data_IF_433356022779
#
_entry.id   IF_433356022779
#
_cell.length_a   1.000
_cell.length_b   1.000
_cell.length_c   1.000
_cell.angle_alpha   90.00
_cell.angle_beta   90.00
_cell.angle_gamma   90.00
#
_symmetry.space_group_name_H-M   'P 1'
#
loop_
_entity.id
_entity.type
_entity.pdbx_description
1 polymer ?
#
# COMPACT_ATOMS: atom_id res chain seq x y z
N UNK A 1 -3.11 -34.77 -3.75
CA UNK A 1 -1.98 -35.39 -3.25
C UNK A 1 -0.78 -35.24 -4.15
N UNK A 2 -1.04 -34.80 -5.68
CA UNK A 2 -0.10 -34.02 -6.52
C UNK A 2 0.73 -33.31 -5.98
N UNK A 3 -0.32 -32.23 -5.16
CA UNK A 3 0.49 -30.76 -4.46
C UNK A 3 1.83 -31.55 -3.79
N UNK A 4 1.39 -32.37 -3.03
CA UNK A 4 2.00 -32.90 -2.26
C UNK A 4 3.57 -33.63 -2.44
N UNK A 5 3.50 -34.36 -3.76
CA UNK A 5 4.29 -34.85 -3.92
C UNK A 5 5.38 -33.85 -5.16
N UNK A 6 5.23 -32.85 -5.82
CA UNK A 6 5.52 -31.63 -6.49
C UNK A 6 6.12 -31.06 -5.68
N UNK A 7 6.05 -30.39 -4.06
CA UNK A 7 6.67 -30.46 -2.74
C UNK A 7 7.56 -30.44 -2.74
N UNK A 8 7.17 -32.33 -2.57
CA UNK A 8 8.52 -33.27 -1.64
C UNK A 8 9.54 -32.95 -2.37
N UNK A 9 9.23 -33.44 -4.38
CA UNK A 9 10.23 -33.83 -5.15
C UNK A 9 11.73 -32.10 -5.25
N UNK A 10 10.51 -31.07 -4.70
CA UNK A 10 11.56 -29.76 -5.09
C UNK A 10 12.45 -29.79 -3.19
N UNK A 11 11.93 -30.11 -2.39
CA UNK A 11 11.92 -30.32 -1.38
C UNK A 11 13.82 -31.23 -0.93
N UNK A 12 13.61 -32.52 -2.19
CA UNK A 12 14.56 -32.99 -2.14
C UNK A 12 15.61 -32.79 -3.26
N UNK A 13 15.63 -32.41 -4.41
CA UNK A 13 16.38 -31.57 -5.54
C UNK A 13 16.61 -30.09 -5.49
N UNK A 14 15.76 -29.44 -4.63
CA UNK A 14 15.49 -27.53 -4.44
C UNK A 14 15.53 -27.56 -3.48
N UNK A 15 15.81 -27.50 -2.62
CA UNK A 15 14.98 -27.06 -1.12
C UNK A 15 14.62 -25.76 -1.21
N UNK A 16 15.73 -24.84 -1.52
CA UNK A 16 15.31 -23.27 -2.09
C UNK A 16 14.53 -22.87 -2.47
N UNK A 17 13.81 -23.66 -3.11
CA UNK A 17 12.84 -23.31 -4.37
C UNK A 17 11.34 -23.73 -3.45
N UNK A 18 11.18 -24.38 -2.55
CA UNK A 18 9.74 -25.17 -1.79
C UNK A 18 9.29 -23.31 -1.43
N UNK A 19 9.60 -22.57 -1.20
CA UNK A 19 8.79 -21.14 -0.51
C UNK A 19 8.10 -20.81 -2.03
N UNK A 20 9.07 -20.31 -2.54
CA UNK A 20 8.32 -20.13 -4.30
C UNK A 20 7.27 -20.84 -4.70
N UNK A 21 7.65 -22.06 -4.80
CA UNK A 21 6.45 -23.25 -5.09
C UNK A 21 4.95 -23.15 -4.43
N UNK A 22 5.64 -23.27 -3.13
CA UNK A 22 4.01 -22.97 -2.17
C UNK A 22 3.38 -21.82 -2.53
N UNK A 23 3.87 -21.04 -2.79
CA UNK A 23 3.29 -19.42 -3.28
C UNK A 23 2.82 -19.70 -4.69
N UNK A 24 2.76 -20.62 -5.63
CA UNK A 24 2.47 -20.70 -6.74
C UNK A 24 1.06 -21.08 -6.96
N UNK A 25 0.27 -20.12 -8.26
CA UNK A 25 -1.35 -20.85 -7.90
C UNK A 25 -1.57 -22.58 -8.33
N UNK A 26 -0.81 -23.33 -8.46
CA UNK A 26 -0.72 -24.42 -8.92
C UNK A 26 -0.95 -24.94 -7.08
N UNK A 27 -0.37 -24.77 -6.06
CA UNK A 27 -0.22 -25.26 -4.69
C UNK A 27 -1.54 -24.49 -4.04
N UNK A 28 -2.78 -24.16 -4.50
CA UNK A 28 -3.17 -23.53 -3.72
C UNK A 28 -4.37 -24.73 -2.90
N UNK A 29 -4.44 -25.64 -3.43
CA UNK A 29 -4.95 -26.64 -2.46
C UNK A 29 -3.94 -27.75 -1.53
N UNK A 30 -2.82 -27.33 -1.58
CA UNK A 30 -1.92 -28.08 -0.73
C UNK A 30 -2.19 -28.08 1.02
N UNK A 31 -2.55 -29.25 2.01
CA UNK A 31 -2.70 -28.77 3.19
C UNK A 31 -1.77 -28.24 3.77
N UNK A 32 -1.92 -27.08 4.60
CA UNK A 32 -1.33 -26.43 5.25
C UNK A 32 -0.29 -26.81 6.17
N UNK A 33 -0.48 -27.86 6.91
CA UNK A 33 -0.22 -28.52 7.65
C UNK A 33 1.32 -29.56 6.93
N UNK A 34 0.78 -29.94 5.75
CA UNK A 34 1.67 -30.79 4.82
C UNK A 34 2.50 -29.34 4.81
N UNK A 35 2.53 -28.33 4.21
CA UNK A 35 3.29 -27.07 3.89
C UNK A 35 4.11 -26.51 4.71
N UNK A 36 3.42 -26.62 5.84
CA UNK A 36 4.58 -26.03 7.30
C UNK A 36 5.34 -27.10 7.55
N UNK A 37 5.31 -28.29 7.76
CA UNK A 37 5.92 -29.42 7.62
C UNK A 37 7.43 -29.73 7.01
N UNK A 38 7.29 -29.12 5.65
CA UNK A 38 8.26 -29.04 4.57
C UNK A 38 9.37 -27.56 5.34
N UNK A 39 8.50 -26.60 5.23
CA UNK A 39 8.79 -25.18 5.51
C UNK A 39 9.95 -25.48 7.72
N UNK A 40 9.47 -25.70 7.83
CA UNK A 40 10.18 -26.22 8.98
C UNK A 40 11.59 -26.86 9.31
N UNK A 41 11.20 -28.06 8.52
CA UNK A 41 12.74 -28.59 7.68
C UNK A 41 13.85 -27.74 7.06
N UNK A 42 13.88 -26.59 6.38
CA UNK A 42 14.40 -25.94 6.04
C UNK A 42 15.19 -24.92 6.91
N UNK A 43 14.86 -24.88 7.65
CA UNK A 43 15.76 -23.64 9.02
C UNK A 43 16.93 -24.09 9.32
N UNK A 44 17.19 -25.36 8.44
CA UNK A 44 19.00 -25.80 8.96
C UNK A 44 20.02 -25.29 7.87
N UNK A 45 19.55 -24.06 6.92
CA UNK A 45 20.36 -23.82 5.93
C UNK A 45 20.11 -22.34 5.23
N UNK A 46 21.13 -21.21 6.02
CA UNK A 46 22.00 -20.31 5.82
C UNK A 46 21.49 -19.20 5.08
N UNK A 47 20.71 -19.07 4.67
CA UNK A 47 20.34 -18.03 3.65
C UNK A 47 18.86 -18.22 2.95
N UNK A 48 18.25 -18.69 3.10
CA UNK A 48 16.38 -18.97 2.77
C UNK A 48 15.66 -18.41 3.72
N UNK A 49 16.13 -17.81 5.05
CA UNK A 49 15.42 -17.03 6.19
C UNK A 49 14.31 -16.56 6.34
N UNK A 50 14.37 -15.05 5.38
CA UNK A 50 13.13 -14.47 5.08
C UNK A 50 12.47 -15.01 4.28
N UNK A 51 12.41 -15.52 3.43
CA UNK A 51 11.05 -15.82 2.43
C UNK A 51 10.91 -17.32 2.85
N UNK A 52 11.64 -18.25 3.42
CA UNK A 52 11.04 -19.40 4.44
C UNK A 52 9.71 -18.47 5.46
N UNK A 53 10.33 -17.72 6.52
CA UNK A 53 9.89 -17.11 7.23
C UNK A 53 8.20 -16.56 7.01
N UNK A 54 8.39 -15.78 5.81
CA UNK A 54 7.43 -15.27 5.14
C UNK A 54 6.46 -15.87 4.68
N UNK A 55 7.04 -17.48 3.86
CA UNK A 55 6.04 -18.37 3.53
C UNK A 55 5.69 -19.22 5.02
N UNK A 56 6.12 -19.36 5.90
CA UNK A 56 5.44 -20.12 6.86
C UNK A 56 4.37 -18.51 7.67
N UNK A 57 4.53 -17.70 7.75
CA UNK A 57 3.68 -16.51 8.24
C UNK A 57 2.38 -16.47 7.05
N UNK A 58 2.45 -16.79 6.13
CA UNK A 58 1.57 -16.91 4.91
C UNK A 58 0.59 -18.67 5.31
N UNK A 59 1.12 -19.33 5.39
CA UNK A 59 1.13 -21.22 5.85
C UNK A 59 0.31 -20.63 7.06
N UNK A 60 1.07 -20.61 7.94
CA UNK A 60 0.37 -20.14 9.73
C UNK A 60 -1.14 -19.54 9.45
N UNK A 61 -1.43 -18.13 8.46
CA UNK A 61 -3.08 -17.84 8.86
C UNK A 61 -3.61 -18.87 8.31
N UNK A 62 -3.22 -19.41 6.92
CA UNK A 62 -3.98 -20.70 6.27
C UNK A 62 -4.46 -21.78 7.32
N UNK A 63 -3.90 -21.76 8.23
CA UNK A 63 -4.03 -22.85 9.26
C UNK A 63 -4.84 -22.18 10.47
N UNK A 64 -5.29 -21.11 10.77
CA UNK A 64 -5.54 -19.84 11.84
C UNK A 64 -4.79 -20.13 12.67
N UNK A 65 -3.39 -20.16 12.57
CA UNK A 65 -2.33 -20.33 13.74
C UNK A 65 -1.69 -18.60 13.78
N UNK A 66 -2.73 -17.50 14.30
CA UNK A 66 -1.95 -15.91 14.83
C UNK A 66 -1.00 -15.48 15.48
N UNK A 67 -0.76 -16.80 16.33
CA UNK A 67 0.46 -16.56 17.19
C UNK A 67 1.56 -16.94 16.62
N UNK A 68 1.80 -18.06 15.56
CA UNK A 68 2.85 -18.55 14.97
C UNK A 68 3.12 -17.28 13.80
N UNK A 69 1.92 -16.97 13.29
CA UNK A 69 2.25 -15.61 12.13
C UNK A 69 2.78 -14.72 12.78
N UNK A 70 2.41 -14.20 13.85
CA UNK A 70 3.16 -12.86 14.80
C UNK A 70 3.99 -13.30 14.71
N UNK A 71 5.09 -14.31 15.82
CA UNK A 71 6.39 -15.07 15.57
C UNK A 71 6.90 -14.67 14.52
N UNK A 72 6.80 -15.42 13.62
CA UNK A 72 7.12 -15.20 11.94
C UNK A 72 7.68 -13.78 11.83
N UNK A 73 6.31 -13.01 11.60
CA UNK A 73 6.07 -11.67 11.36
C UNK A 73 7.37 -10.50 11.64
N UNK A 74 7.65 -11.10 13.24
CA UNK A 74 8.43 -10.22 14.29
C UNK A 74 9.45 -10.62 14.14
N UNK A 75 9.83 -11.09 13.71
CA UNK A 75 11.29 -12.01 13.51
C UNK A 75 12.44 -11.15 12.27
N UNK A 76 11.71 -10.77 11.54
CA UNK A 76 12.78 -9.43 10.68
C UNK A 76 12.44 -8.19 10.96
N UNK A 77 12.94 -7.13 10.37
CA UNK A 77 12.80 -6.01 10.45
C UNK A 77 12.02 -5.75 9.63
N UNK A 78 11.18 -4.73 9.25
CA UNK A 78 9.94 -4.07 8.18
C UNK A 78 10.41 -4.43 6.86
N UNK A 79 12.11 -3.36 6.63
CA UNK A 79 12.76 -3.11 5.33
C UNK A 79 13.13 -4.73 4.88
N UNK A 80 13.91 -5.72 5.81
CA UNK A 80 13.88 -7.16 5.44
C UNK A 80 12.37 -7.15 4.45
N UNK A 81 11.46 -7.34 5.65
CA UNK A 81 10.10 -8.31 5.43
C UNK A 81 10.15 -7.84 3.66
N UNK A 82 9.54 -6.27 3.67
CA UNK A 82 9.84 -5.76 2.24
C UNK A 82 10.48 -6.02 1.06
N UNK A 83 12.02 -6.64 1.62
CA UNK A 83 12.60 -7.23 0.37
C UNK A 83 12.28 -8.85 0.60
N UNK A 84 11.79 -9.55 1.43
CA UNK A 84 11.07 -10.95 1.06
C UNK A 84 9.74 -10.95 0.00
N UNK A 85 8.91 -9.59 0.65
CA UNK A 85 7.81 -9.44 -0.86
C UNK A 85 8.34 -9.53 -1.77
N UNK A 86 9.75 -8.73 -2.02
CA UNK A 86 10.35 -8.37 -3.73
C UNK A 86 10.58 -9.39 -4.25
N UNK A 87 11.63 -10.63 -3.66
CA UNK A 87 11.78 -11.79 -3.84
C UNK A 87 10.91 -12.71 -4.00
N UNK A 88 9.40 -12.86 -3.96
CA UNK A 88 8.42 -13.66 -4.05
C UNK A 88 6.96 -12.54 -3.72
N UNK A 89 6.85 -11.94 -4.88
CA UNK A 89 5.52 -11.08 -4.96
C UNK A 89 4.45 -11.70 -4.09
N UNK A 90 3.75 -12.81 -5.39
CA UNK A 90 3.01 -13.93 -5.27
C UNK A 90 2.67 -14.40 -3.55
N UNK A 91 2.90 -13.25 -2.25
CA UNK A 91 2.73 -13.68 -1.40
C UNK A 91 1.53 -12.37 -1.07
N UNK A 92 1.75 -11.48 -1.93
CA UNK A 92 0.93 -10.58 -1.68
C UNK A 92 0.08 -10.61 -2.52
N UNK A 93 0.16 -10.59 -3.88
CA UNK A 93 -0.58 -10.60 -5.52
C UNK A 93 -0.40 -11.82 -5.88
N UNK A 94 -1.57 -12.20 -6.04
CA UNK A 94 -2.09 -13.48 -7.68
C UNK A 94 -2.02 -12.89 -8.55
N UNK A 95 -2.15 -13.20 -10.08
CA UNK A 95 -2.82 -12.76 -10.77
C UNK A 95 -3.88 -14.22 -11.33
N UNK A 96 -5.22 -14.09 -11.53
CA UNK A 96 -6.28 -15.01 -12.10
C UNK A 96 -6.59 -14.04 -12.94
N UNK A 97 -6.45 -15.23 -14.57
CA UNK A 97 -7.33 -14.55 -15.88
C UNK A 97 -6.79 -13.34 -16.33
N UNK A 98 -5.49 -12.43 -15.90
CA UNK A 98 -5.37 -11.29 -16.21
C UNK A 98 -5.66 -10.37 -14.77
N UNK A 99 -6.46 -10.60 -14.16
CA UNK A 99 -6.67 -10.05 -12.63
C UNK A 99 -6.04 -10.04 -11.82
N UNK A 100 -5.80 -8.84 -10.91
CA UNK A 100 -4.83 -8.92 -9.82
C UNK A 100 -6.35 -9.43 -8.60
N UNK A 101 -5.08 -10.14 -7.84
CA UNK A 101 -6.10 -11.08 -7.08
C UNK A 101 -5.17 -10.68 -5.23
N UNK A 102 -5.25 -9.80 -4.25
CA UNK A 102 -4.99 -9.80 -2.89
C UNK A 102 -4.76 -11.42 -2.74
N UNK A 103 -3.83 -12.03 -2.05
CA UNK A 103 -3.80 -12.93 -1.26
C UNK A 103 -4.07 -12.66 0.45
N UNK A 104 -4.80 -13.77 1.13
CA UNK A 104 -5.38 -13.84 2.46
C UNK A 104 -3.99 -13.14 3.32
N UNK A 105 -3.25 -13.09 3.26
CA UNK A 105 -1.40 -12.41 3.90
C UNK A 105 -1.65 -11.16 3.48
N UNK A 106 -1.94 -10.44 2.16
CA UNK A 106 -2.17 -9.16 1.89
C UNK A 106 -3.49 -8.16 2.49
N UNK A 107 -4.51 -9.09 3.02
CA UNK A 107 -6.03 -8.85 3.50
C UNK A 107 -5.65 -8.48 4.92
N UNK A 108 -4.64 -10.11 5.77
CA UNK A 108 -4.53 -9.54 6.91
C UNK A 108 -3.31 -8.67 7.47
N UNK A 109 -2.50 -7.90 6.54
CA UNK A 109 -1.24 -6.82 6.33
C UNK A 109 -2.64 -5.77 6.94
N UNK A 110 -3.30 -5.31 5.67
CA UNK A 110 -4.38 -4.37 5.48
C UNK A 110 -4.46 -3.87 7.21
N UNK A 111 -5.57 -5.04 7.54
CA UNK A 111 -5.52 -4.69 9.17
C UNK A 111 -4.91 -4.41 9.93
N UNK A 112 -3.54 -4.99 10.20
CA UNK A 112 -2.94 -5.51 11.20
C UNK A 112 -1.55 -4.24 10.65
N UNK A 113 -0.90 -4.88 9.56
CA UNK A 113 -0.24 -3.55 9.68
C UNK A 113 -0.10 -2.75 7.93
N UNK A 114 -1.33 -2.04 8.09
CA UNK A 114 -1.16 -1.05 6.49
C UNK A 114 -0.33 -0.54 5.93
N UNK A 115 0.93 0.48 7.31
CA UNK A 115 2.24 0.72 6.84
C UNK A 115 3.09 -0.40 6.21
N UNK A 116 3.18 -1.20 6.76
CA UNK A 116 4.39 -2.72 5.89
C UNK A 116 3.25 -3.52 4.18
N UNK A 117 2.57 -3.06 4.41
CA UNK A 117 1.43 -3.55 3.26
C UNK A 117 1.76 -2.51 1.76
N UNK A 118 1.57 -1.01 2.41
CA UNK A 118 1.82 -0.31 1.35
C UNK A 118 3.33 0.01 1.58
N UNK A 119 4.65 0.05 1.69
CA UNK A 119 5.69 0.08 1.63
C UNK A 119 6.24 -1.36 0.99
N UNK A 120 5.97 -2.27 0.80
CA UNK A 120 5.53 -3.79 0.15
C UNK A 120 5.58 -3.76 -1.08
N UNK A 121 4.05 -3.09 -1.34
CA UNK A 121 3.79 -2.91 -2.91
C UNK A 121 4.63 -1.70 -3.68
N UNK A 122 4.44 -0.76 -2.84
CA UNK A 122 5.75 0.05 -3.43
C UNK A 122 7.14 -0.38 -3.41
N UNK A 123 7.93 -1.55 -2.56
CA UNK A 123 8.67 -2.17 -3.06
C UNK A 123 8.56 -2.85 -4.24
N UNK A 124 7.56 -3.57 -4.62
CA UNK A 124 7.18 -4.17 -5.75
C UNK A 124 7.13 -3.50 -6.96
N UNK A 125 6.62 -2.34 -7.06
CA UNK A 125 6.97 -1.60 -8.15
C UNK A 125 7.98 -0.60 -8.45
N UNK A 126 8.61 -0.48 -7.25
CA UNK A 126 10.52 0.09 -7.32
C UNK A 126 11.01 -1.05 -8.47
N UNK A 127 10.78 -2.11 -8.12
CA UNK A 127 11.19 -3.22 -8.35
C UNK A 127 10.64 -4.02 -9.38
N UNK A 128 9.70 -3.33 -10.34
CA UNK A 128 9.06 -3.48 -11.43
C UNK A 128 8.55 -5.09 -11.75
N UNK A 129 7.74 -5.29 -10.46
CA UNK A 129 7.08 -7.04 -9.82
C UNK A 129 5.72 -6.78 -10.19
N UNK A 130 5.08 -5.22 -10.00
CA UNK A 130 3.79 -4.70 -10.43
C UNK A 130 3.68 -3.30 -10.85
N UNK A 131 3.38 -3.47 -11.78
CA UNK A 131 3.01 -2.10 -12.45
C UNK A 131 2.17 -1.01 -11.91
N UNK A 132 2.53 0.48 -12.11
CA UNK A 132 1.34 1.50 -11.73
C UNK A 132 -0.06 1.19 -11.47
N UNK A 133 -0.46 0.77 -12.48
CA UNK A 133 -2.21 0.97 -12.71
C UNK A 133 -2.21 -0.40 -12.24
N UNK A 134 -1.68 -1.88 -11.79
CA UNK A 134 -1.39 -2.61 -11.39
C UNK A 134 -1.80 -2.63 -9.96
N UNK A 135 -0.49 -1.53 -9.41
CA UNK A 135 -0.78 -1.49 -7.99
C UNK A 135 -2.00 -0.41 -7.44
N UNK A 136 -2.51 0.27 -8.06
CA UNK A 136 -3.75 1.30 -8.27
C UNK A 136 -4.58 0.14 -8.30
N UNK A 137 -4.76 -1.43 -8.65
CA UNK A 137 -6.03 -1.87 -8.76
C UNK A 137 -5.80 -2.71 -7.72
N UNK A 138 -4.36 -2.93 -7.40
CA UNK A 138 -4.65 -4.24 -5.91
C UNK A 138 -5.07 -3.40 -5.25
N UNK A 139 -4.73 -2.45 -4.63
CA UNK A 139 -5.46 -1.73 -3.21
C UNK A 139 -7.13 -1.20 -3.51
N UNK A 140 -7.42 -1.03 -4.90
CA UNK A 140 -8.97 -1.06 -5.20
C UNK A 140 -10.01 -2.44 -4.68
N UNK A 141 -9.17 -3.54 -5.16
CA UNK A 141 -9.69 -5.23 -5.26
C UNK A 141 -9.32 -5.12 -3.80
N UNK A 142 -8.76 -4.60 -2.78
CA UNK A 142 -8.29 -5.34 -1.56
C UNK A 142 -9.04 -4.58 -0.56
N UNK A 143 -9.35 -3.62 -1.18
CA UNK A 143 -10.48 -2.50 0.35
C UNK A 143 -12.04 -2.69 -0.39
N UNK A 144 -12.43 -3.58 -1.06
CA UNK A 144 -13.73 -4.08 -1.73
C UNK A 144 -14.44 -2.75 -1.65
N UNK A 145 -14.23 -1.65 -2.11
CA UNK A 145 -15.09 -0.42 -2.28
C UNK A 145 -15.63 -0.36 -3.82
N UNK A 146 -16.74 0.19 -3.91
CA UNK A 146 -17.50 0.74 -4.80
C UNK A 146 -16.86 1.59 -5.83
N UNK A 147 -16.77 1.03 -7.48
CA UNK A 147 -16.06 2.08 -8.19
C UNK A 147 -15.23 3.27 -8.17
N UNK A 148 -16.45 4.11 -7.90
CA UNK A 148 -15.87 5.33 -7.63
C UNK A 148 -15.54 5.93 -6.03
N UNK A 149 -15.52 5.12 -5.66
CA UNK A 149 -14.55 5.72 -3.80
C UNK A 149 -13.14 5.07 -3.89
N UNK A 150 -12.36 6.38 -3.98
CA UNK A 150 -10.89 5.60 -3.57
C UNK A 150 -10.74 5.65 -1.95
N UNK A 151 -10.13 4.57 -1.90
CA UNK A 151 -9.92 4.24 -0.60
C UNK A 151 -8.69 4.75 0.28
N UNK A 152 -8.92 5.07 1.46
CA UNK A 152 -7.44 6.17 2.17
C UNK A 152 -6.31 5.05 2.23
N UNK A 153 -6.65 3.71 1.92
CA UNK A 153 -5.06 2.99 1.78
C UNK A 153 -4.30 3.59 0.28
N UNK A 154 -5.18 3.24 -0.78
CA UNK A 154 -4.64 3.73 -1.83
C UNK A 154 -3.81 5.10 -1.66
N UNK A 155 -4.37 6.50 -0.94
CA UNK A 155 -3.92 7.65 -0.98
C UNK A 155 -2.85 7.48 -0.04
N UNK A 156 -2.69 6.44 0.98
CA UNK A 156 -1.28 6.65 1.33
C UNK A 156 -0.32 5.88 0.76
N UNK A 157 -0.82 4.75 -0.44
CA UNK A 157 0.38 4.67 -1.34
C UNK A 157 0.51 5.59 -2.14
N UNK A 158 -0.08 6.61 -2.43
CA UNK A 158 -0.12 7.59 -3.33
C UNK A 158 0.91 8.65 -2.86
N UNK A 159 0.73 8.57 -1.41
CA UNK A 159 1.56 9.42 -0.72
C UNK A 159 2.86 9.02 -0.65
N UNK A 160 2.82 8.04 -0.39
CA UNK A 160 4.63 7.17 0.17
C UNK A 160 5.11 6.68 -1.65
N UNK A 161 4.35 7.38 -2.46
CA UNK A 161 5.10 7.15 -3.81
C UNK A 161 5.92 8.73 -4.15
N UNK A 162 5.27 9.42 -3.59
CA UNK A 162 5.59 10.50 -3.69
C UNK A 162 6.51 11.06 -3.10
N UNK A 163 7.24 10.60 -1.68
CA UNK A 163 7.49 10.55 -1.10
C UNK A 163 8.67 9.71 -1.37
N UNK A 164 8.87 8.66 -2.07
CA UNK A 164 10.05 7.94 -2.48
C UNK A 164 10.61 8.25 -3.51
N UNK A 165 9.85 9.59 -4.51
CA UNK A 165 10.64 10.38 -5.37
C UNK A 165 11.04 9.67 -6.82
N UNK A 166 9.57 9.20 -7.47
CA UNK A 166 9.46 8.48 -8.65
C UNK A 166 9.99 9.24 -9.91
N UNK A 167 9.84 9.00 -11.11
CA UNK A 167 10.23 9.73 -12.29
C UNK A 167 9.39 10.80 -12.43
N UNK A 168 9.85 11.86 -12.72
CA UNK A 168 9.11 12.89 -13.19
C UNK A 168 7.65 12.98 -14.20
N UNK A 169 7.91 11.77 -15.04
CA UNK A 169 6.66 11.50 -16.03
C UNK A 169 5.27 10.76 -15.12
N UNK A 170 5.75 10.35 -13.85
CA UNK A 170 4.67 9.92 -13.00
C UNK A 170 4.43 10.75 -12.08
N UNK A 171 4.79 11.60 -11.81
CA UNK A 171 5.01 12.55 -10.80
C UNK A 171 3.99 13.75 -10.92
N UNK A 172 3.40 14.19 -11.84
CA UNK A 172 2.24 14.79 -12.74
C UNK A 172 0.83 14.05 -12.35
N UNK A 173 1.07 12.46 -12.55
CA UNK A 173 -0.37 12.13 -12.47
C UNK A 173 -0.77 12.11 -11.21
N UNK A 174 0.41 11.96 -10.52
CA UNK A 174 0.06 11.35 -9.08
C UNK A 174 0.04 12.77 -7.92
N UNK A 175 0.13 14.05 -8.54
CA UNK A 175 -0.36 15.01 -7.99
C UNK A 175 -1.92 15.25 -8.77
N UNK A 176 -1.72 15.39 -9.69
CA UNK A 176 -3.56 14.75 -10.14
C UNK A 176 -4.28 14.18 -8.90
N UNK A 177 -3.93 13.09 -8.93
CA UNK A 177 -4.92 11.92 -8.23
C UNK A 177 -4.82 12.38 -6.49
N UNK A 178 -3.90 12.53 -5.84
CA UNK A 178 -4.13 13.80 -4.59
C UNK A 178 -4.62 14.69 -4.95
N UNK A 179 -4.34 15.64 -5.71
CA UNK A 179 -5.46 16.79 -5.45
C UNK A 179 -7.06 16.81 -5.38
N UNK A 180 -7.30 15.60 -6.67
CA UNK A 180 -8.61 15.51 -6.90
C UNK A 180 -9.23 15.16 -5.60
N UNK A 181 -8.37 13.91 -4.94
CA UNK A 181 -9.17 12.88 -4.01
C UNK A 181 -9.22 14.13 -2.53
N UNK A 182 -8.60 15.05 -2.89
CA UNK A 182 -8.37 15.79 -1.10
C UNK A 182 -9.39 16.73 -1.39
N UNK A 183 -9.87 17.37 -2.80
CA UNK A 183 -10.78 18.13 -3.38
C UNK A 183 -11.98 18.00 -2.73
N UNK A 184 -11.69 16.77 -3.23
CA UNK A 184 -13.12 15.76 -3.47
C UNK A 184 -14.05 15.78 -2.33
N UNK A 185 -12.73 15.57 -0.83
CA UNK A 185 -12.79 15.09 0.27
C UNK A 185 -13.78 16.84 1.25
N UNK A 186 -12.79 17.08 1.04
CA UNK A 186 -13.30 18.84 1.23
C UNK A 186 -14.43 19.09 1.10
N UNK A 187 -14.92 18.81 -0.68
CA UNK A 187 -16.07 18.84 -1.43
C UNK A 187 -17.34 18.18 -0.44
N UNK A 188 -17.04 17.14 0.02
CA UNK A 188 -18.15 16.45 0.53
C UNK A 188 -18.46 16.44 1.98
N UNK A 189 -17.06 16.95 2.46
CA UNK A 189 -17.19 16.86 3.72
C UNK A 189 -16.87 15.42 4.96
N UNK A 190 -16.51 14.51 3.09
CA UNK A 190 -16.08 13.50 4.11
C UNK A 190 -14.94 12.74 4.34
N UNK A 191 -14.86 12.47 5.67
CA UNK A 191 -13.30 12.43 6.52
C UNK A 191 -12.70 10.47 6.01
N UNK A 192 -11.49 10.46 6.07
CA UNK A 192 -10.78 8.99 4.88
C UNK A 192 -11.51 8.14 6.23
N UNK A 193 -11.27 6.64 5.33
CA UNK A 193 -12.36 5.56 5.93
C UNK A 193 -11.63 4.73 6.80
N UNK A 194 -10.16 5.46 7.27
CA UNK A 194 -9.19 5.17 7.86
C UNK A 194 -8.04 5.57 8.41
N UNK A 195 -7.73 5.54 9.37
CA UNK A 195 -6.38 6.62 9.71
C UNK A 195 -5.41 6.74 9.30
N UNK A 196 -5.27 8.28 8.14
CA UNK A 196 -4.08 8.01 7.41
C UNK A 196 -2.99 7.79 7.84
N UNK A 197 -1.94 6.73 6.85
CA UNK A 197 -0.25 6.40 7.71
C UNK A 197 0.65 8.00 8.04
N UNK A 198 0.41 8.80 7.21
CA UNK A 198 1.18 10.00 7.23
C UNK A 198 0.32 10.96 7.58
N UNK A 199 0.66 12.01 8.23
CA UNK A 199 0.14 13.88 8.83
C UNK A 199 0.42 14.65 7.29
N UNK A 200 0.14 15.48 7.71
CA UNK A 200 0.47 16.50 6.57
C UNK A 200 2.06 17.14 7.08
N UNK A 201 2.32 17.21 8.42
CA UNK A 201 3.78 17.45 8.58
C UNK A 201 4.72 16.59 8.23
N UNK A 202 4.52 15.04 8.83
CA UNK A 202 5.18 14.24 7.86
C UNK A 202 5.82 13.91 6.66
N UNK A 203 4.21 14.35 5.44
CA UNK A 203 4.63 14.80 4.68
C UNK A 203 5.65 15.70 4.01
N UNK A 204 5.75 17.21 4.51
CA UNK A 204 6.35 18.24 4.40
C UNK A 204 7.58 17.82 4.62
N UNK A 205 8.01 17.39 5.93
CA UNK A 205 9.22 17.16 6.69
C UNK A 205 10.30 16.00 5.27
N UNK A 206 9.04 14.87 5.01
CA UNK A 206 9.71 13.64 4.34
C UNK A 206 9.65 13.97 2.34
N UNK A 207 9.17 15.20 1.72
CA UNK A 207 9.06 15.21 0.66
C UNK A 207 9.18 16.74 0.10
N UNK A 208 10.24 17.09 -0.26
CA UNK A 208 11.27 17.87 -0.84
C UNK A 208 10.16 19.15 -1.93
N UNK A 209 9.37 18.70 -2.42
CA UNK A 209 7.62 19.14 -3.33
C UNK A 209 6.57 19.60 -2.23
N UNK A 210 6.92 19.51 -0.93
CA UNK A 210 6.23 20.17 -0.24
C UNK A 210 6.52 21.15 0.22
N UNK A 211 6.14 22.57 -0.36
CA UNK A 211 6.87 24.46 -0.08
C UNK A 211 6.24 24.05 1.70
N UNK A 212 6.79 25.78 1.84
CA UNK A 212 5.70 26.34 2.83
C UNK A 212 4.15 26.64 2.81
N UNK A 213 3.65 25.95 4.19
CA UNK A 213 2.48 26.07 3.98
C UNK A 213 2.27 27.63 4.11
N UNK A 214 1.38 27.95 2.90
CA UNK A 214 0.89 29.02 2.22
C UNK A 214 -0.20 29.95 2.83
N UNK A 215 -0.18 30.92 2.96
CA UNK A 215 -1.08 31.62 3.75
C UNK A 215 -2.55 31.40 3.80
N UNK A 216 -2.93 31.80 2.56
CA UNK A 216 -4.46 30.89 2.29
C UNK A 216 -4.95 29.69 2.75
N UNK A 217 -4.00 28.92 3.41
CA UNK A 217 -4.61 27.50 4.31
C UNK A 217 -4.97 27.99 5.58
N UNK A 218 -3.74 28.77 6.19
CA UNK A 218 -4.29 29.53 7.28
C UNK A 218 -5.47 30.63 7.46
N UNK A 219 -5.37 31.47 6.17
CA UNK A 219 -6.45 32.26 6.56
C UNK A 219 -8.27 30.95 6.02
N UNK A 220 -8.32 30.52 5.37
CA UNK A 220 -9.39 28.74 5.49
C UNK A 220 -9.76 28.26 6.88
N UNK A 221 -8.31 27.85 7.12
CA UNK A 221 -8.47 26.98 8.83
C UNK A 221 -9.21 27.90 9.92
N UNK A 222 -8.45 29.11 9.72
CA UNK A 222 -8.79 30.46 10.85
C UNK A 222 -10.15 30.82 11.08
N UNK A 223 -10.97 31.09 9.79
CA UNK A 223 -12.03 31.51 9.06
C UNK A 223 -13.41 30.20 10.10
N UNK A 224 -13.12 28.53 10.09
CA UNK A 224 -13.85 28.38 10.28
C UNK A 224 -13.81 27.11 11.60
N UNK A 225 -13.97 27.61 12.63
CA UNK A 225 -13.89 27.37 13.96
C UNK A 225 -14.46 26.10 14.84
N UNK A 226 -15.29 25.46 13.82
CA UNK A 226 -15.86 24.29 13.81
C UNK A 226 -15.15 22.64 13.05
N UNK A 227 -14.12 23.37 12.32
CA UNK A 227 -13.58 22.58 11.28
C UNK A 227 -12.76 21.34 11.77
N UNK A 228 -13.43 20.32 11.70
CA UNK A 228 -12.96 18.41 12.03
C UNK A 228 -11.58 18.43 11.79
N UNK A 229 -10.44 18.06 12.71
CA UNK A 229 -9.32 17.59 12.18
C UNK A 229 -9.08 17.08 10.97
N UNK A 230 -9.53 16.56 10.57
CA UNK A 230 -9.72 15.23 9.02
C UNK A 230 -9.83 16.36 8.12
N UNK A 231 -10.65 17.28 8.13
CA UNK A 231 -10.79 18.83 7.18
C UNK A 231 -9.63 19.50 7.15
N UNK A 232 -9.13 19.93 8.94
CA UNK A 232 -7.82 20.41 8.50
C UNK A 232 -6.37 19.70 7.80
N UNK A 233 -6.67 18.69 7.46
CA UNK A 233 -5.67 17.79 7.17
C UNK A 233 -5.15 17.65 6.01
N UNK A 234 -6.55 17.33 5.21
CA UNK A 234 -6.43 17.20 3.85
C UNK A 234 -6.52 18.83 3.23
N UNK A 235 -7.00 20.00 3.76
CA UNK A 235 -6.85 21.04 3.56
C UNK A 235 -5.05 21.60 3.45
N UNK A 236 -4.05 20.99 4.52
CA UNK A 236 -2.95 21.18 4.28
C UNK A 236 -2.56 20.02 3.55
N UNK A 237 -2.93 18.95 3.53
CA UNK A 237 -2.30 18.32 2.11
C UNK A 237 -2.34 18.48 0.92
N UNK A 238 -3.74 19.36 0.72
CA UNK A 238 -3.73 20.27 -0.72
C UNK A 238 -2.74 21.38 -0.86
N UNK A 239 -2.03 21.63 -0.32
CA UNK A 239 -0.55 22.60 -0.62
C UNK A 239 0.18 21.45 -1.35
N UNK A 240 0.38 20.29 -1.51
CA UNK A 240 1.34 19.34 -1.85
C UNK A 240 1.40 19.71 -4.00
N UNK A 241 0.47 20.07 -4.50
CA UNK A 241 0.07 19.97 -6.04
C UNK A 241 0.28 21.33 -6.56
N UNK A 242 -0.26 22.25 -5.36
CA UNK A 242 -0.90 23.78 -6.32
C UNK A 242 0.70 24.22 -6.54
N UNK A 243 1.45 24.11 -6.17
CA UNK A 243 2.44 25.31 -6.60
C UNK A 243 3.97 25.00 -7.30
N UNK A 244 4.17 23.96 -7.45
CA UNK A 244 5.05 23.67 -8.36
C UNK A 244 5.27 22.97 -10.19
N UNK A 245 4.02 22.32 -10.17
CA UNK A 245 3.51 21.86 -11.38
C UNK A 245 2.75 23.00 -12.45
N UNK A 246 1.65 23.61 -11.82
CA UNK A 246 0.40 24.28 -12.76
C UNK A 246 1.07 25.63 -12.68
N UNK A 247 0.55 25.74 -14.44
CA UNK A 247 0.89 27.29 -14.99
C UNK A 247 -0.43 28.20 -13.68
N UNK A 248 0.05 29.14 -14.02
CA UNK A 248 -0.86 30.30 -13.43
C UNK A 248 -2.15 30.16 -13.20
N UNK A 249 -2.56 29.62 -14.77
CA UNK A 249 -4.20 29.39 -15.26
C UNK A 249 -4.75 28.52 -14.19
N UNK A 250 -3.97 27.36 -14.27
CA UNK A 250 -4.58 26.19 -13.01
C UNK A 250 -4.53 26.50 -11.96
N UNK A 251 -3.91 27.25 -11.09
CA UNK A 251 -3.82 27.47 -9.50
C UNK A 251 -4.64 28.46 -9.87
N UNK A 252 -4.91 29.28 -10.85
CA UNK A 252 -6.28 30.77 -10.48
C UNK A 252 -7.55 29.67 -10.77
N UNK A 253 -7.62 28.53 -11.66
CA UNK A 253 -8.74 27.62 -11.65
C UNK A 253 -9.17 27.18 -10.38
N UNK A 254 -8.48 26.56 -9.78
CA UNK A 254 -8.54 25.86 -8.73
C UNK A 254 -8.81 26.54 -7.53
N UNK A 255 -7.80 27.45 -7.29
CA UNK A 255 -8.30 28.33 -6.61
C UNK A 255 -9.75 29.71 -6.14
N UNK A 256 -10.16 29.62 -7.43
CA UNK A 256 -11.46 29.99 -7.98
C UNK A 256 -12.27 28.68 -8.06
N UNK A 257 -12.47 27.71 -8.07
CA UNK A 257 -13.09 26.52 -8.07
C UNK A 257 -13.67 26.81 -6.29
N UNK A 258 -12.42 26.73 -5.75
CA UNK A 258 -12.25 26.24 -3.87
C UNK A 258 -13.18 28.08 -3.54
N UNK A 259 -12.52 29.06 -4.11
CA UNK A 259 -13.31 30.32 -3.51
C UNK A 259 -14.65 30.03 -3.81
N UNK A 260 -15.65 29.95 -5.28
CA UNK A 260 -16.60 29.72 -5.36
C UNK A 260 -17.00 28.39 -4.26
N UNK A 261 -16.52 27.89 -4.26
CA UNK A 261 -17.07 26.91 -3.28
C UNK A 261 -17.33 27.20 -1.43
N UNK A 262 -16.06 28.00 -1.24
CA UNK A 262 -16.18 28.84 -0.12
C UNK A 262 -17.69 29.67 0.11
N UNK A 263 -17.56 30.33 -0.79
CA UNK A 263 -19.05 31.29 -0.96
C UNK A 263 -20.07 30.79 -0.77
N UNK A 264 -19.72 29.65 -1.66
CA UNK A 264 -21.61 29.16 -1.78
C UNK A 264 -21.85 28.43 -0.32
N UNK A 265 -20.71 27.79 0.54
CA UNK A 265 -22.10 27.38 1.64
C UNK A 265 -20.85 28.12 2.96
N UNK A 266 -21.01 29.80 2.93
CA UNK A 266 -20.85 30.36 3.72
C UNK A 266 -22.31 31.06 3.91
#
# INVERSE_FOLDING_TARGET
>A
ELAAKVVQMFYVAEPKQVPHILCSPSMKNINPLTAMSYLRKLDTSGFSSILVTLTKAAVALKMGDLDMHRNEMKSHSEMKLVCGFILEPRLLVQQRKGQIVPTELALHLKETQPGLLVASVLGLQKNNKIGIEEADSFFKVLCAKDEDTIPQLLVDFWEAQLVACLPDVVLQELFFKLTSQYIWRLSKRQPPDTTPLRTSEDLINACSHYGLIHPWVHVLISSDSLADKNYTEDLSKLQLPLFRSWSHFQKTLLLASVSMFCVVHA
#
